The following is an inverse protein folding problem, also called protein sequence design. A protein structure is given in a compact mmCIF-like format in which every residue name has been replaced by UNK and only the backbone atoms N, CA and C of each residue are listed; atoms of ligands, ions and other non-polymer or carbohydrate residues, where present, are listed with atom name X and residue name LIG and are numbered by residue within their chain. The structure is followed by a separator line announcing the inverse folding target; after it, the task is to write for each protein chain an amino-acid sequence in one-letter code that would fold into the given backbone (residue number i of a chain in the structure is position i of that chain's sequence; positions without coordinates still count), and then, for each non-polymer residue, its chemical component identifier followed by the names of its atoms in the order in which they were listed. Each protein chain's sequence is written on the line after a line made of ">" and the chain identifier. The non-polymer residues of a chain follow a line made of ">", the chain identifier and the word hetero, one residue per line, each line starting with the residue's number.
data_IF_419697190646
#
_entry.id   IF_419697190646
#
_cell.length_a   1.000
_cell.length_b   1.000
_cell.length_c   1.000
_cell.angle_alpha   90.00
_cell.angle_beta   90.00
_cell.angle_gamma   90.00
#
_symmetry.space_group_name_H-M   'P 1'
#
loop_
_entity.id
_entity.type
_entity.pdbx_description
1 polymer ?
#
# COMPACT_ATOMS: atom_id res chain seq x y z
N UNK A 1 8.86 6.39 -20.14
CA UNK A 1 8.83 5.64 -18.89
C UNK A 1 7.43 5.28 -18.50
N UNK A 2 6.73 4.18 -19.62
CA UNK A 2 5.74 4.17 -18.81
C UNK A 2 5.66 3.29 -17.77
N UNK A 3 6.73 2.43 -17.19
CA UNK A 3 6.46 1.42 -16.34
C UNK A 3 6.97 2.34 -15.01
N UNK A 4 7.29 3.02 -14.86
CA UNK A 4 7.01 3.83 -13.59
C UNK A 4 5.92 4.86 -13.42
N UNK A 5 4.98 5.21 -14.14
CA UNK A 5 3.91 5.95 -14.25
C UNK A 5 2.81 4.65 -13.62
N UNK A 6 3.47 3.29 -14.35
CA UNK A 6 2.07 2.63 -13.99
C UNK A 6 2.61 2.22 -12.80
N UNK A 7 3.65 1.81 -11.96
CA UNK A 7 3.81 1.92 -10.58
C UNK A 7 3.01 2.40 -9.90
N UNK A 8 3.50 4.05 -10.07
CA UNK A 8 2.71 4.98 -9.38
C UNK A 8 0.73 5.37 -9.40
N UNK A 9 0.67 4.69 -10.57
CA UNK A 9 -0.73 4.59 -10.16
C UNK A 9 -1.63 3.24 -9.57
N UNK A 10 -0.62 2.52 -9.47
CA UNK A 10 -0.59 1.25 -8.54
C UNK A 10 -0.49 1.41 -7.15
N UNK A 11 0.24 2.09 -6.73
CA UNK A 11 0.36 2.78 -5.11
C UNK A 11 -0.66 3.70 -4.84
N UNK A 12 -1.51 4.07 -5.75
CA UNK A 12 -2.39 5.46 -5.37
C UNK A 12 -3.53 4.29 -5.26
N UNK A 13 -3.46 3.47 -6.26
CA UNK A 13 -4.88 3.01 -6.15
C UNK A 13 -5.02 1.94 -4.87
N UNK A 14 -3.50 1.35 -4.30
CA UNK A 14 -3.51 0.95 -2.94
C UNK A 14 -3.89 1.26 -1.66
N UNK A 15 -3.32 2.76 -1.94
CA UNK A 15 -3.24 3.82 -1.38
C UNK A 15 -4.56 4.22 -0.46
N UNK A 16 -5.62 4.34 -1.09
CA UNK A 16 -7.23 4.36 -1.53
C UNK A 16 -7.59 2.88 -1.20
N UNK A 17 -7.39 1.97 -1.47
CA UNK A 17 -7.72 0.87 -0.35
C UNK A 17 -7.70 0.60 0.82
N UNK A 18 -6.17 1.00 1.19
CA UNK A 18 -5.76 0.91 2.70
C UNK A 18 -6.85 1.95 3.55
N UNK A 19 -7.05 3.45 3.56
CA UNK A 19 -7.98 4.34 3.61
C UNK A 19 -9.41 3.71 3.76
N UNK A 20 -9.87 2.82 2.88
CA UNK A 20 -11.12 2.35 2.92
C UNK A 20 -11.34 1.62 3.94
N UNK A 21 -10.23 0.42 3.97
CA UNK A 21 -10.38 -0.48 4.93
C UNK A 21 -9.72 0.00 6.38
N UNK A 22 -9.00 1.04 6.48
CA UNK A 22 -9.19 1.53 7.65
C UNK A 22 -10.07 1.94 8.46
N UNK A 23 -11.08 3.02 7.23
CA UNK A 23 -12.27 3.32 7.98
C UNK A 23 -13.74 1.88 8.40
N UNK A 24 -12.96 1.11 7.15
CA UNK A 24 -13.81 -0.35 7.72
C UNK A 24 -13.96 -0.75 8.96
N UNK A 25 -12.35 -0.78 9.21
CA UNK A 25 -11.80 -1.30 10.66
C UNK A 25 -12.60 -0.28 11.72
N UNK A 26 -12.15 1.03 11.61
CA UNK A 26 -12.76 1.75 12.67
C UNK A 26 -14.71 1.38 12.98
N UNK A 27 -14.92 0.99 12.02
CA UNK A 27 -16.40 0.81 12.41
C UNK A 27 -16.51 -0.32 13.04
N UNK A 28 -15.88 -1.58 12.26
CA UNK A 28 -16.00 -3.11 13.10
C UNK A 28 -15.29 -2.67 14.51
N UNK A 29 -14.56 -1.52 14.72
CA UNK A 29 -14.35 -1.89 16.86
C UNK A 29 -15.38 -0.95 16.93
N UNK A 30 -15.98 0.08 16.65
CA UNK A 30 -16.68 0.52 17.06
C UNK A 30 -18.32 -0.04 16.91
N UNK A 31 -18.38 -1.26 16.49
CA UNK A 31 -19.46 -2.32 16.55
C UNK A 31 -19.62 -3.27 17.10
N UNK A 32 -18.23 -3.35 17.63
CA UNK A 32 -17.77 -4.87 18.63
C UNK A 32 -18.09 -3.80 19.72
N UNK A 33 -17.34 -2.70 20.46
CA UNK A 33 -17.76 -1.96 21.48
C UNK A 33 -18.97 -1.56 22.45
N UNK A 34 -19.79 -1.72 20.60
CA UNK A 34 -21.29 -1.11 20.82
C UNK A 34 -22.15 -2.38 21.48
N UNK A 35 -21.39 -3.67 21.15
CA UNK A 35 -21.93 -5.06 21.49
C UNK A 35 -22.77 -5.49 20.41
N UNK A 36 -22.40 -4.90 18.93
CA UNK A 36 -23.23 -5.46 17.52
C UNK A 36 -22.74 -6.38 17.21
N UNK A 37 -21.45 -7.13 17.06
CA UNK A 37 -20.65 -7.58 16.40
C UNK A 37 -19.65 -8.42 17.15
N UNK A 38 -19.52 -9.73 16.47
CA UNK A 38 -18.78 -10.48 17.73
C UNK A 38 -17.12 -9.65 16.93
N UNK A 39 -15.99 -10.31 17.68
CA UNK A 39 -14.78 -9.91 17.63
C UNK A 39 -13.84 -10.66 16.53
N UNK A 40 -14.82 -11.40 15.95
CA UNK A 40 -14.34 -12.28 14.59
C UNK A 40 -14.43 -10.89 13.69
N UNK A 41 -15.39 -10.29 13.20
CA UNK A 41 -15.27 -9.37 12.21
C UNK A 41 -13.87 -8.12 12.23
N UNK A 42 -13.72 -7.99 13.90
CA UNK A 42 -12.68 -7.28 13.66
C UNK A 42 -11.55 -7.75 13.53
N UNK A 43 -11.22 -8.95 14.05
CA UNK A 43 -10.23 -9.85 13.17
C UNK A 43 -9.99 -9.78 11.92
N UNK A 44 -10.77 -9.99 11.15
CA UNK A 44 -10.94 -9.74 9.95
C UNK A 44 -10.31 -9.17 9.58
N UNK A 45 -10.92 -7.84 9.72
CA UNK A 45 -10.93 -6.38 9.32
C UNK A 45 -10.03 -6.15 9.69
N UNK A 46 -9.16 -6.34 10.85
CA UNK A 46 -7.69 -5.99 10.84
C UNK A 46 -6.69 -6.70 9.90
N UNK A 47 -7.06 -7.99 9.40
CA UNK A 47 -6.15 -8.72 8.75
C UNK A 47 -6.38 -8.34 7.22
N UNK A 48 -7.29 -7.59 7.14
CA UNK A 48 -7.64 -6.87 5.53
C UNK A 48 -6.76 -5.88 5.31
N UNK A 49 -6.84 -5.25 6.35
CA UNK A 49 -6.19 -3.80 6.35
C UNK A 49 -4.43 -3.98 6.33
N UNK A 50 -4.00 -5.09 7.42
CA UNK A 50 -2.50 -5.59 7.03
C UNK A 50 -2.25 -6.20 6.35
N UNK A 51 -3.07 -6.25 4.95
CA UNK A 51 -2.39 -7.18 4.10
C UNK A 51 -2.42 -5.93 3.18
N UNK A 52 -3.04 -4.66 3.23
CA UNK A 52 -3.26 -4.09 2.13
C UNK A 52 -2.06 -3.00 2.36
N UNK A 53 -2.14 -2.42 3.86
CA UNK A 53 -0.78 -1.74 4.23
C UNK A 53 0.82 -2.37 3.78
N UNK A 54 0.70 -3.66 3.95
CA UNK A 54 1.74 -4.33 2.90
C UNK A 54 1.94 -4.72 1.70
N UNK A 55 0.96 -4.89 0.85
CA UNK A 55 0.82 -4.24 -0.79
C UNK A 55 1.21 -3.41 -0.71
N UNK A 56 0.89 -2.07 0.02
CA UNK A 56 1.11 -0.43 -0.51
C UNK A 56 2.59 -0.58 -0.06
N UNK A 57 3.51 -0.94 0.84
CA UNK A 57 4.88 -1.06 1.08
C UNK A 57 5.72 -1.88 0.26
N UNK A 58 5.10 -2.77 -0.41
CA UNK A 58 5.75 -3.07 -1.92
C UNK A 58 5.81 -2.65 -2.73
N UNK A 59 4.27 -2.04 -3.14
CA UNK A 59 4.23 -1.21 -4.16
C UNK A 59 5.00 0.46 -4.31
N UNK A 60 5.54 0.55 -2.85
CA UNK A 60 6.48 1.76 -2.77
C UNK A 60 7.85 1.68 -3.30
N UNK A 61 7.93 0.04 -2.53
CA UNK A 61 9.06 -0.37 -2.94
C UNK A 61 9.72 -0.78 -4.38
N UNK A 62 8.71 -1.16 -5.00
CA UNK A 62 8.67 -1.46 -6.61
C UNK A 62 8.43 -0.61 -7.29
N UNK A 63 7.99 0.89 -6.96
CA UNK A 63 8.32 2.22 -7.53
C UNK A 63 9.87 2.73 -7.51
N UNK A 64 10.24 2.46 -6.15
CA UNK A 64 11.88 2.94 -5.86
C UNK A 64 12.66 2.13 -6.65
N UNK A 65 12.88 0.63 -6.59
CA UNK A 65 13.46 0.09 -7.41
C UNK A 65 13.45 0.26 -8.83
N UNK A 66 12.37 0.45 -9.55
CA UNK A 66 12.06 1.02 -10.87
C UNK A 66 13.05 2.34 -11.10
N UNK A 67 12.95 3.65 -10.15
CA UNK A 67 13.46 4.57 -10.43
C UNK A 67 15.02 4.69 -10.11
N UNK A 68 15.18 3.34 -9.30
CA UNK A 68 16.98 3.00 -9.22
C UNK A 68 17.40 2.92 -10.36
N UNK A 69 16.52 1.89 -10.78
CA UNK A 69 17.15 1.02 -12.47
C UNK A 69 17.46 2.09 -13.23
N UNK A 70 16.20 3.06 -13.57
CA UNK A 70 16.04 4.29 -14.52
C UNK A 70 17.69 4.84 -14.38
N UNK A 71 17.95 5.35 -12.74
CA UNK A 71 19.18 5.99 -12.80
C UNK A 71 20.14 5.26 -13.28
N UNK A 72 20.34 3.84 -13.13
CA UNK A 72 21.20 3.25 -14.10
C UNK A 72 21.84 3.32 -14.77
N UNK A 73 20.33 3.12 -15.56
CA UNK A 73 20.80 3.15 -17.11
C UNK A 73 20.72 4.61 -17.58
N UNK A 74 20.13 5.83 -17.47
CA UNK A 74 20.64 7.02 -18.47
C UNK A 74 21.94 7.58 -17.19
N UNK A 75 22.32 7.24 -16.20
CA UNK A 75 23.26 7.64 -15.25
C UNK A 75 24.82 7.10 -15.04
N UNK A 76 24.74 5.59 -15.66
CA UNK A 76 26.00 5.19 -14.75
C UNK A 76 27.12 5.70 -15.34
N UNK A 77 27.51 6.07 -16.35
CA UNK A 77 28.25 6.60 -16.83
C UNK A 77 28.62 8.07 -16.00
N UNK A 78 28.05 9.05 -15.51
CA UNK A 78 28.44 10.20 -15.38
C UNK A 78 28.19 10.27 -13.61
N UNK A 79 27.95 8.67 -13.22
CA UNK A 79 28.30 8.43 -11.40
C UNK A 79 29.65 8.22 -11.46
N UNK A 80 31.01 8.37 -12.44
CA UNK A 80 32.23 8.08 -12.18
C UNK A 80 33.03 8.84 -12.46
N UNK A 81 32.20 10.09 -12.53
CA UNK A 81 33.11 11.59 -12.10
C UNK A 81 33.50 12.01 -10.64
#
# INVERSE_FOLDING_TARGET
>A
MVGVRMLKEVRIETGEQVRALTKQTDLAYKRYFGGVTPYLEVLDSDRQLFESELRLAQDRANELLAVIALYRALGGGWQTY
#
